data_IF_667275913155
#
_entry.id   IF_667275913155
#
_cell.length_a   1.000
_cell.length_b   1.000
_cell.length_c   1.000
_cell.angle_alpha   90.00
_cell.angle_beta   90.00
_cell.angle_gamma   90.00
#
_symmetry.space_group_name_H-M   'P 1'
#
loop_
_entity.id
_entity.type
_entity.pdbx_description
1 polymer ?
#
# COMPACT_ATOMS: atom_id res chain seq x y z
N UNK A 1 -33.69 -33.79 -37.07
CA UNK A 1 -34.30 -33.77 -36.18
C UNK A 1 -33.21 -32.93 -35.44
N UNK A 2 -33.97 -31.28 -34.66
CA UNK A 2 -32.90 -30.60 -34.16
C UNK A 2 -32.93 -30.53 -32.22
N UNK A 3 -31.70 -30.47 -32.44
CA UNK A 3 -31.52 -30.08 -30.66
C UNK A 3 -30.05 -30.01 -30.39
N UNK A 4 -29.25 -29.57 -29.28
CA UNK A 4 -30.24 -28.14 -28.58
C UNK A 4 -29.85 -27.73 -27.60
N UNK A 5 -28.68 -28.03 -27.09
CA UNK A 5 -27.33 -27.23 -25.88
C UNK A 5 -26.31 -27.55 -25.80
N UNK A 6 -25.62 -25.79 -25.80
CA UNK A 6 -25.98 -25.11 -24.53
C UNK A 6 -24.54 -25.88 -23.23
N UNK A 7 -23.58 -25.11 -23.57
CA UNK A 7 -22.61 -24.68 -22.73
C UNK A 7 -22.84 -24.52 -21.19
N UNK A 8 -22.11 -24.65 -20.01
CA UNK A 8 -21.77 -23.68 -18.65
C UNK A 8 -20.37 -24.12 -18.49
N UNK A 9 -19.90 -23.08 -18.47
CA UNK A 9 -19.04 -22.23 -17.10
C UNK A 9 -19.01 -23.68 -15.96
N UNK A 10 -17.37 -23.92 -16.06
CA UNK A 10 -17.11 -24.46 -14.72
C UNK A 10 -16.26 -23.51 -14.28
N UNK A 11 -16.64 -22.62 -13.20
CA UNK A 11 -15.95 -22.49 -12.25
C UNK A 11 -15.64 -23.26 -10.54
N UNK A 12 -14.23 -23.42 -10.94
CA UNK A 12 -14.70 -23.95 -9.17
C UNK A 12 -12.78 -23.86 -8.88
N UNK A 13 -12.52 -22.85 -8.08
CA UNK A 13 -11.05 -22.58 -7.24
C UNK A 13 -11.87 -22.89 -6.25
N UNK A 14 -11.49 -23.89 -5.32
CA UNK A 14 -10.78 -23.60 -3.60
C UNK A 14 -10.80 -25.45 -3.55
N UNK A 15 -9.74 -25.46 -2.42
CA UNK A 15 -9.58 -26.56 -1.40
C UNK A 15 -8.46 -27.71 -2.13
N UNK A 16 -7.61 -27.24 -1.43
CA UNK A 16 -6.12 -28.68 -1.15
C UNK A 16 -6.50 -29.41 0.09
N UNK A 17 -6.12 -30.52 0.10
CA UNK A 17 -4.72 -30.89 -0.56
C UNK A 17 -4.72 -32.63 -1.14
N UNK A 18 -3.79 -33.30 -1.43
CA UNK A 18 -3.72 -34.56 -1.64
C UNK A 18 -4.44 -35.03 -3.12
N UNK A 19 -3.80 -35.05 -4.02
CA UNK A 19 -3.52 -36.19 -4.99
C UNK A 19 -2.88 -35.21 -6.46
N UNK A 20 -1.30 -35.40 -6.39
CA UNK A 20 -0.59 -35.77 -7.46
C UNK A 20 0.36 -36.96 -7.68
N UNK A 21 -0.57 -37.97 -7.93
CA UNK A 21 -0.36 -39.24 -7.76
C UNK A 21 -1.30 -39.61 -9.07
N UNK A 22 -2.04 -39.16 -10.03
CA UNK A 22 -1.73 -39.73 -11.39
C UNK A 22 -1.86 -38.49 -12.57
N UNK A 23 -0.61 -38.35 -13.16
CA UNK A 23 -0.48 -37.56 -14.45
C UNK A 23 0.23 -38.55 -15.37
N UNK A 24 -0.32 -40.05 -16.26
CA UNK A 24 0.71 -40.51 -17.48
C UNK A 24 1.13 -39.45 -18.13
N UNK A 25 2.61 -39.35 -17.95
CA UNK A 25 2.92 -39.02 -19.56
C UNK A 25 2.38 -38.07 -20.70
N UNK A 26 2.31 -36.95 -20.73
CA UNK A 26 1.08 -36.47 -21.43
C UNK A 26 2.17 -34.93 -21.48
N UNK A 27 2.85 -35.01 -21.95
CA UNK A 27 3.73 -33.70 -22.72
C UNK A 27 3.29 -32.47 -22.57
N UNK A 28 3.34 -31.75 -21.87
CA UNK A 28 3.13 -29.93 -21.86
C UNK A 28 4.27 -29.83 -22.80
N UNK A 29 4.34 -29.07 -23.89
CA UNK A 29 5.29 -28.27 -24.91
C UNK A 29 5.51 -27.53 -24.53
N UNK A 30 6.54 -27.73 -22.86
CA UNK A 30 7.43 -27.01 -22.40
C UNK A 30 8.80 -27.30 -22.84
N UNK A 31 9.97 -25.93 -23.41
CA UNK A 31 11.04 -26.51 -23.45
C UNK A 31 11.80 -27.39 -22.40
N UNK A 32 12.14 -28.76 -22.63
CA UNK A 32 13.19 -29.05 -21.70
C UNK A 32 14.28 -28.05 -20.74
N UNK A 33 14.47 -27.28 -21.62
CA UNK A 33 15.39 -26.56 -21.58
C UNK A 33 14.71 -25.48 -19.79
N UNK A 34 13.41 -25.09 -20.22
CA UNK A 34 12.68 -24.05 -19.18
C UNK A 34 12.72 -25.04 -17.88
N UNK A 35 11.85 -26.04 -18.26
CA UNK A 35 11.95 -27.08 -17.24
C UNK A 35 12.86 -27.19 -16.18
N UNK A 36 14.24 -27.42 -16.62
CA UNK A 36 15.69 -27.12 -15.96
C UNK A 36 16.14 -25.98 -15.76
N UNK A 37 15.54 -24.85 -16.21
CA UNK A 37 16.16 -23.72 -15.58
C UNK A 37 15.28 -23.21 -14.14
N UNK A 38 14.21 -23.58 -14.50
CA UNK A 38 13.15 -23.15 -13.58
C UNK A 38 13.62 -24.26 -11.96
N UNK A 39 13.55 -25.50 -12.51
CA UNK A 39 13.96 -26.46 -11.09
C UNK A 39 15.52 -26.26 -10.59
N UNK A 40 16.13 -25.60 -11.39
CA UNK A 40 17.57 -25.15 -10.55
C UNK A 40 17.55 -23.91 -9.83
N UNK A 41 16.53 -23.09 -11.01
CA UNK A 41 16.53 -21.82 -9.96
C UNK A 41 15.76 -21.70 -8.82
N UNK A 42 14.84 -22.83 -8.75
CA UNK A 42 14.25 -23.20 -7.53
C UNK A 42 15.06 -23.85 -6.41
N UNK A 43 15.93 -24.49 -6.97
CA UNK A 43 16.54 -25.93 -5.95
C UNK A 43 17.83 -25.47 -5.24
N UNK A 44 18.19 -24.39 -6.75
CA UNK A 44 20.09 -23.78 -6.00
C UNK A 44 19.89 -23.23 -4.92
N UNK A 45 19.05 -22.32 -4.45
CA UNK A 45 19.16 -21.42 -3.69
C UNK A 45 19.32 -22.33 -1.88
N UNK A 46 17.99 -23.05 -2.39
CA UNK A 46 17.87 -24.26 -1.11
C UNK A 46 19.14 -24.95 -1.06
N UNK A 47 19.44 -25.86 -1.72
CA UNK A 47 20.72 -26.62 -1.87
C UNK A 47 21.60 -26.00 -0.91
N UNK A 48 22.11 -24.48 -1.30
CA UNK A 48 23.21 -23.88 -0.94
C UNK A 48 22.98 -23.65 0.59
N UNK A 49 21.77 -22.83 0.84
CA UNK A 49 21.19 -22.89 2.23
C UNK A 49 21.17 -24.13 3.09
N UNK A 50 21.12 -25.31 2.95
CA UNK A 50 21.01 -26.76 3.62
C UNK A 50 22.13 -27.00 3.80
N UNK A 51 23.32 -26.80 2.50
CA UNK A 51 24.77 -27.49 3.19
C UNK A 51 25.44 -26.38 3.64
N UNK A 52 25.21 -24.59 3.35
CA UNK A 52 25.34 -23.98 5.07
C UNK A 52 24.86 -24.28 5.97
N UNK A 53 23.69 -24.85 6.39
CA UNK A 53 23.47 -24.87 7.47
C UNK A 53 23.91 -26.28 8.34
N UNK A 54 24.32 -27.24 7.55
CA UNK A 54 24.78 -28.45 7.57
C UNK A 54 26.67 -28.05 8.38
N UNK A 55 27.10 -27.28 7.32
CA UNK A 55 28.05 -26.62 7.78
C UNK A 55 28.51 -26.09 9.16
N UNK A 56 27.52 -24.92 9.39
CA UNK A 56 27.28 -24.17 10.00
C UNK A 56 27.14 -24.63 11.05
N UNK A 57 26.27 -25.62 11.40
CA UNK A 57 25.66 -26.84 12.23
C UNK A 57 26.93 -27.61 13.22
N UNK A 58 28.09 -28.11 12.27
CA UNK A 58 28.78 -28.65 12.67
C UNK A 58 29.98 -27.86 13.09
N UNK A 59 30.11 -26.54 12.79
CA UNK A 59 31.37 -25.67 13.70
C UNK A 59 30.36 -25.26 14.90
N UNK A 60 29.13 -25.53 15.00
CA UNK A 60 28.31 -25.14 16.46
C UNK A 60 28.65 -25.87 17.52
N UNK A 61 28.42 -27.02 17.18
CA UNK A 61 28.58 -28.53 18.04
C UNK A 61 30.17 -28.66 18.16
N UNK A 62 31.12 -28.04 17.14
CA UNK A 62 32.52 -28.25 17.72
C UNK A 62 33.18 -26.94 18.43
N UNK A 63 32.14 -26.22 18.90
CA UNK A 63 32.65 -25.15 19.79
C UNK A 63 33.49 -24.04 19.14
N UNK A 64 33.48 -23.93 17.92
CA UNK A 64 34.74 -23.23 17.10
C UNK A 64 34.34 -21.31 17.31
N UNK A 65 35.60 -20.65 18.01
CA UNK A 65 35.46 -18.99 18.16
C UNK A 65 34.68 -18.26 17.64
N UNK A 66 34.76 -18.72 16.43
CA UNK A 66 33.87 -17.50 15.17
C UNK A 66 32.31 -18.43 15.53
N UNK A 67 31.64 -19.07 16.42
CA UNK A 67 30.26 -19.36 16.80
C UNK A 67 29.54 -17.84 16.84
N UNK A 68 29.83 -17.16 18.54
CA UNK A 68 29.52 -16.31 19.10
C UNK A 68 28.98 -14.96 17.62
N UNK A 69 30.79 -15.03 17.19
CA UNK A 69 30.49 -13.82 15.83
C UNK A 69 29.08 -14.10 14.99
N UNK A 70 28.97 -15.38 14.62
CA UNK A 70 28.18 -15.74 13.62
C UNK A 70 26.70 -15.51 14.50
N UNK A 71 26.29 -15.73 15.38
CA UNK A 71 25.09 -15.79 16.37
C UNK A 71 25.04 -14.10 16.49
N UNK A 72 25.86 -13.43 16.83
CA UNK A 72 25.57 -11.99 17.35
C UNK A 72 25.56 -11.64 16.05
N UNK A 73 25.91 -11.30 14.35
CA UNK A 73 25.48 -10.85 13.14
C UNK A 73 24.09 -11.49 12.95
N UNK A 74 23.54 -13.12 12.96
CA UNK A 74 22.07 -13.43 12.55
C UNK A 74 21.44 -12.45 13.48
N UNK A 75 21.54 -12.44 14.80
CA UNK A 75 20.68 -11.17 15.47
C UNK A 75 20.64 -10.08 15.03
N UNK A 76 21.87 -9.13 15.20
CA UNK A 76 21.73 -7.67 14.06
C UNK A 76 21.04 -7.63 13.23
N UNK A 77 21.36 -8.61 11.96
CA UNK A 77 20.46 -8.84 10.96
C UNK A 77 19.11 -9.02 10.67
N UNK A 78 18.46 -9.37 11.82
CA UNK A 78 17.02 -9.81 12.27
C UNK A 78 16.29 -8.43 13.20
N UNK A 79 17.42 -7.94 13.54
CA UNK A 79 17.19 -6.64 14.53
C UNK A 79 16.99 -5.69 13.06
N UNK A 80 18.18 -5.60 12.59
CA UNK A 80 18.22 -4.68 11.21
C UNK A 80 16.65 -5.03 10.41
N UNK A 81 16.41 -5.81 9.51
CA UNK A 81 15.09 -6.84 9.19
C UNK A 81 13.62 -6.49 9.72
N UNK A 82 13.65 -6.27 11.29
CA UNK A 82 12.61 -5.95 11.90
C UNK A 82 12.57 -4.66 12.34
N UNK A 83 13.17 -3.60 12.38
CA UNK A 83 12.98 -2.19 12.80
C UNK A 83 14.02 -1.27 11.74
N UNK A 84 14.54 -1.65 10.67
CA UNK A 84 14.98 -0.87 9.70
C UNK A 84 12.95 -0.40 8.77
N UNK A 85 12.23 -1.01 8.87
CA UNK A 85 11.24 -0.63 7.82
C UNK A 85 10.02 1.02 9.18
N UNK A 86 10.35 0.13 10.11
CA UNK A 86 10.24 1.37 11.19
C UNK A 86 10.89 2.45 11.10
N UNK A 87 12.39 2.46 11.21
CA UNK A 87 13.40 3.65 11.32
C UNK A 87 12.75 4.26 9.82
N UNK A 88 12.61 4.07 8.59
CA UNK A 88 12.64 4.31 7.15
C UNK A 88 11.27 5.10 7.26
N UNK A 89 10.10 4.52 7.91
CA UNK A 89 8.70 5.12 7.84
C UNK A 89 8.86 6.22 8.93
N UNK A 90 9.53 6.18 9.39
CA UNK A 90 9.93 8.06 10.45
C UNK A 90 10.92 8.87 9.84
N UNK A 91 11.80 8.27 8.86
CA UNK A 91 12.26 9.21 7.69
C UNK A 91 11.76 9.80 6.34
N UNK A 92 10.47 8.93 6.02
CA UNK A 92 9.42 9.16 5.14
C UNK A 92 8.31 9.71 5.60
N UNK A 93 8.14 10.54 6.50
CA UNK A 93 7.37 11.59 6.50
C UNK A 93 7.91 12.59 6.04
N UNK A 94 6.77 12.52 5.32
CA UNK A 94 6.82 12.99 3.25
C UNK A 94 7.53 14.60 3.16
N UNK A 95 8.34 14.67 2.05
CA UNK A 95 8.39 16.12 1.45
C UNK A 95 7.35 16.86 1.22
N UNK A 96 6.64 17.90 1.34
CA UNK A 96 5.65 18.71 1.57
C UNK A 96 5.36 18.99 -0.10
N UNK A 97 4.01 18.63 -0.54
CA UNK A 97 3.81 18.82 -1.83
C UNK A 97 3.01 20.23 -1.92
N UNK A 98 3.37 20.65 -2.88
CA UNK A 98 2.67 21.96 -3.71
C UNK A 98 1.74 21.48 -4.31
N UNK A 99 0.77 22.96 -4.90
CA UNK A 99 -0.68 22.49 -5.50
C UNK A 99 -0.37 22.04 -6.79
N UNK A 100 0.32 22.56 -7.44
CA UNK A 100 0.61 22.27 -9.10
C UNK A 100 0.86 20.61 -9.00
N UNK A 101 2.31 20.34 -8.24
CA UNK A 101 2.35 18.57 -8.32
C UNK A 101 0.93 17.80 -7.88
N UNK A 102 0.16 18.54 -6.49
CA UNK A 102 -1.09 17.59 -6.15
C UNK A 102 -1.99 17.35 -7.30
N UNK A 103 -2.30 18.87 -8.37
CA UNK A 103 -2.87 18.69 -9.37
C UNK A 103 -1.98 17.89 -10.49
N UNK A 104 -1.10 18.10 -10.47
CA UNK A 104 0.07 16.90 -11.69
C UNK A 104 -0.65 15.43 -11.80
N UNK A 105 -0.72 14.81 -10.54
CA UNK A 105 -1.17 13.95 -9.75
C UNK A 105 -2.52 13.56 -10.16
N UNK A 106 -3.49 14.42 -9.46
CA UNK A 106 -4.32 14.30 -9.73
C UNK A 106 -5.10 13.85 -11.32
N UNK A 107 -4.37 14.44 -11.85
CA UNK A 107 -5.00 14.75 -13.48
C UNK A 107 -4.46 13.48 -14.18
N UNK A 108 -2.80 12.58 -13.94
CA UNK A 108 -2.87 11.75 -14.09
C UNK A 108 -3.74 10.20 -13.80
N UNK A 109 -4.47 10.46 -13.10
CA UNK A 109 -5.37 9.14 -12.31
C UNK A 109 -4.06 8.49 -11.57
N UNK A 110 -3.67 9.00 -11.42
CA UNK A 110 -2.16 8.13 -10.00
C UNK A 110 -3.57 8.01 -8.94
N UNK A 111 -2.84 6.54 -8.44
CA UNK A 111 -3.61 5.85 -6.92
C UNK A 111 -2.69 6.51 -5.56
N UNK A 112 -3.05 7.83 -5.44
CA UNK A 112 -3.07 8.64 -4.84
C UNK A 112 -4.32 8.91 -3.63
N UNK A 113 -4.32 8.71 -2.65
CA UNK A 113 -5.38 8.87 -1.55
C UNK A 113 -5.30 10.48 -1.09
N UNK A 114 -6.17 11.32 -1.59
CA UNK A 114 -6.52 12.68 -1.06
C UNK A 114 -7.15 12.44 0.15
N UNK A 115 -7.02 12.92 1.39
CA UNK A 115 -7.59 13.50 2.76
C UNK A 115 -7.26 14.73 2.90
N UNK A 116 -8.67 14.67 3.43
CA UNK A 116 -9.08 16.02 3.76
C UNK A 116 -8.91 15.94 5.30
N UNK A 117 -8.49 16.62 6.74
CA UNK A 117 -8.15 16.81 7.75
C UNK A 117 -9.34 17.60 8.65
N UNK A 118 -9.96 18.43 7.40
CA UNK A 118 -11.16 19.63 8.16
C UNK A 118 -12.25 18.76 8.94
N UNK A 119 -12.90 19.58 9.87
CA UNK A 119 -14.26 19.07 9.71
C UNK A 119 -15.44 19.08 8.83
N UNK A 120 -16.27 17.94 9.43
CA UNK A 120 -17.23 17.66 8.28
C UNK A 120 -18.20 18.98 7.84
N UNK A 121 -18.03 20.26 8.79
CA UNK A 121 -18.95 21.40 8.77
C UNK A 121 -17.44 22.23 7.18
N UNK A 122 -16.55 22.33 8.28
CA UNK A 122 -15.47 23.16 7.22
C UNK A 122 -15.13 22.35 5.52
N UNK A 123 -15.57 20.99 5.51
CA UNK A 123 -15.75 20.65 4.14
C UNK A 123 -16.82 20.30 3.42
N UNK A 124 -18.05 21.40 3.79
CA UNK A 124 -19.07 21.07 2.87
C UNK A 124 -19.03 22.88 2.61
N UNK A 125 -18.12 23.46 3.71
CA UNK A 125 -18.61 25.04 3.53
C UNK A 125 -18.29 26.10 1.93
N UNK A 126 -18.16 27.22 1.93
CA UNK A 126 -17.99 27.79 0.61
C UNK A 126 -16.88 27.91 0.35
N UNK A 127 -15.58 27.12 0.81
CA UNK A 127 -14.30 26.94 0.55
C UNK A 127 -14.49 25.36 -0.55
N UNK A 128 -15.35 24.65 -0.40
CA UNK A 128 -15.85 23.48 -0.95
C UNK A 128 -14.44 22.43 -0.50
N UNK A 129 -14.73 21.17 -1.65
CA UNK A 129 -13.57 20.24 -1.63
C UNK A 129 -13.30 20.06 -2.77
N UNK A 130 -12.02 19.05 -2.59
CA UNK A 130 -11.21 18.57 -4.26
C UNK A 130 -12.32 17.40 -4.46
N UNK A 131 -12.64 17.20 -5.60
CA UNK A 131 -13.11 15.65 -5.83
C UNK A 131 -12.65 14.26 -5.53
N UNK A 132 -13.15 13.51 -5.21
CA UNK A 132 -12.28 12.40 -4.95
C UNK A 132 -11.57 12.56 -3.35
N UNK A 133 -11.37 13.47 -2.60
CA UNK A 133 -11.35 13.34 -1.49
C UNK A 133 -12.05 12.94 -0.74
N UNK A 134 -11.39 12.10 0.18
CA UNK A 134 -11.97 11.61 1.75
C UNK A 134 -11.77 11.93 2.95
N UNK A 135 -13.30 12.64 3.19
CA UNK A 135 -13.22 13.33 4.91
C UNK A 135 -12.83 12.35 5.93
N UNK A 136 -11.81 12.74 6.59
CA UNK A 136 -11.81 12.43 8.22
C UNK A 136 -10.53 13.39 9.14
N UNK A 137 -12.06 14.29 9.86
CA UNK A 137 -11.87 15.14 10.48
C UNK A 137 -10.12 14.84 11.65
N UNK A 138 -9.53 15.85 11.61
CA UNK A 138 -8.41 15.05 12.36
C UNK A 138 -8.15 14.91 13.80
N UNK A 139 -9.44 15.10 14.35
CA UNK A 139 -9.75 14.51 15.92
C UNK A 139 -10.42 13.07 16.13
N UNK A 140 -10.98 12.77 14.80
CA UNK A 140 -12.03 11.39 14.51
C UNK A 140 -10.33 10.17 13.96
N UNK A 141 -9.14 11.06 13.15
CA UNK A 141 -8.29 10.27 12.23
C UNK A 141 -7.88 9.37 13.77
N UNK A 142 -7.33 8.83 14.10
CA UNK A 142 -7.20 7.63 15.16
C UNK A 142 -7.65 6.89 15.67
N UNK A 143 -9.31 6.95 15.75
CA UNK A 143 -10.73 6.21 15.64
C UNK A 143 -11.23 5.30 14.26
N UNK A 144 -10.45 6.14 13.69
CA UNK A 144 -10.66 5.85 11.81
C UNK A 144 -9.34 4.92 11.27
N UNK A 145 -8.52 4.53 11.52
CA UNK A 145 -7.29 4.18 11.10
C UNK A 145 -7.14 3.13 10.08
N UNK A 146 -8.67 2.34 10.62
CA UNK A 146 -9.15 1.11 10.00
C UNK A 146 -9.73 1.44 9.02
N UNK A 147 -9.91 2.48 8.27
CA UNK A 147 -10.76 2.97 6.76
C UNK A 147 -9.14 2.83 5.80
N UNK A 148 -8.22 3.70 6.98
CA UNK A 148 -7.13 3.83 5.80
C UNK A 148 -6.19 2.61 5.57
N UNK A 149 -6.14 1.48 6.23
CA UNK A 149 -5.71 0.16 6.06
C UNK A 149 -4.82 0.02 4.93
N UNK A 150 -5.85 -0.37 3.79
CA UNK A 150 -5.51 -0.34 2.48
C UNK A 150 -4.67 0.60 2.01
N UNK A 151 -4.49 1.54 2.62
CA UNK A 151 -3.68 2.35 1.84
C UNK A 151 -2.10 2.86 2.58
N UNK A 152 -1.71 1.41 3.41
CA UNK A 152 -0.76 1.65 4.08
C UNK A 152 0.38 2.26 3.61
N UNK A 153 0.77 1.33 2.15
CA UNK A 153 1.61 1.04 0.99
C UNK A 153 1.51 1.95 -0.01
N UNK A 154 0.52 2.73 0.03
CA UNK A 154 -0.17 3.99 -0.93
C UNK A 154 0.53 5.39 -1.13
N UNK A 155 0.16 6.20 -1.75
CA UNK A 155 0.88 7.69 -1.29
C UNK A 155 -0.56 8.20 -1.08
N UNK A 156 -0.50 8.82 0.23
CA UNK A 156 -1.55 9.82 0.78
C UNK A 156 -1.20 11.45 0.96
N UNK A 157 -2.19 12.13 0.03
CA UNK A 157 -1.81 13.57 0.51
C UNK A 157 -2.91 14.09 1.43
N UNK A 158 -2.24 14.77 2.22
CA UNK A 158 -3.22 15.51 3.89
C UNK A 158 -3.13 16.72 3.16
N UNK A 159 -4.44 17.57 2.91
CA UNK A 159 -5.09 18.63 2.69
C UNK A 159 -5.75 19.11 4.13
N UNK A 160 -5.97 20.37 4.71
CA UNK A 160 -6.52 20.84 5.14
C UNK A 160 -7.10 22.74 4.80
N UNK A 161 -7.47 23.72 5.79
CA UNK A 161 -7.79 25.46 5.27
C UNK A 161 -6.09 25.91 4.80
N UNK A 162 -5.23 25.57 5.80
CA UNK A 162 -4.16 26.04 5.61
C UNK A 162 -2.44 24.87 5.79
N UNK A 163 -2.29 24.43 6.48
CA UNK A 163 -1.37 23.39 6.62
C UNK A 163 -1.14 22.33 7.75
N UNK A 164 -1.84 22.93 8.79
CA UNK A 164 -1.03 23.14 10.29
C UNK A 164 -2.11 22.23 10.84
N UNK A 165 -3.32 21.84 10.49
CA UNK A 165 -3.58 20.50 10.34
C UNK A 165 -3.52 19.05 9.88
N UNK A 166 -3.33 19.18 8.95
CA UNK A 166 -2.62 18.04 8.02
C UNK A 166 -1.12 17.77 8.28
N UNK A 167 -0.27 19.13 8.81
CA UNK A 167 1.30 18.13 9.43
C UNK A 167 1.32 17.51 11.11
N UNK A 168 -0.37 17.96 11.39
CA UNK A 168 -0.15 16.44 12.85
C UNK A 168 -0.78 15.33 11.97
N UNK A 169 -1.62 15.56 11.35
CA UNK A 169 -2.47 14.16 10.64
C UNK A 169 -1.17 12.88 10.20
N UNK A 170 -0.11 13.96 9.41
CA UNK A 170 1.36 13.11 8.71
C UNK A 170 2.02 12.99 9.61
N UNK A 171 2.01 13.38 11.40
CA UNK A 171 2.64 13.04 12.27
C UNK A 171 1.61 11.24 12.88
N UNK A 172 0.80 11.35 13.15
CA UNK A 172 -0.69 10.59 13.46
C UNK A 172 -0.34 8.91 12.53
N UNK A 173 -0.27 9.66 11.24
CA UNK A 173 -0.18 8.82 10.09
C UNK A 173 1.11 7.95 9.93
N UNK A 174 2.30 8.74 10.32
CA UNK A 174 3.83 7.95 10.07
C UNK A 174 3.88 7.40 11.32
N UNK A 175 3.12 7.93 12.20
CA UNK A 175 3.57 6.96 13.82
C UNK A 175 2.97 5.44 13.53
N UNK A 176 1.38 5.38 12.50
CA UNK A 176 0.74 4.02 12.34
C UNK A 176 1.26 3.02 11.03
N UNK A 177 2.98 3.44 10.78
CA UNK A 177 2.95 3.14 9.80
C UNK A 177 2.63 3.53 8.56
N UNK A 178 2.41 4.31 7.63
CA UNK A 178 2.13 4.64 6.46
C UNK A 178 3.81 5.15 5.93
N UNK A 179 3.76 4.70 4.53
CA UNK A 179 4.54 4.66 4.19
C UNK A 179 5.80 5.95 3.48
N UNK A 180 4.19 6.28 2.91
CA UNK A 180 4.38 7.96 1.98
C UNK A 180 3.65 8.96 2.09
N UNK A 181 3.61 9.45 2.89
CA UNK A 181 2.26 10.67 3.88
C UNK A 181 3.15 11.99 2.93
N UNK A 182 2.07 12.53 2.15
CA UNK A 182 2.37 14.02 1.96
C UNK A 182 1.63 15.11 2.98
N UNK A 183 2.24 16.27 3.18
CA UNK A 183 1.50 17.48 3.17
C UNK A 183 1.35 18.29 2.45
N UNK A 184 0.02 18.91 2.10
CA UNK A 184 0.04 19.91 0.43
C UNK A 184 0.37 21.33 1.60
N UNK A 185 1.04 21.51 0.81
CA UNK A 185 1.73 23.22 1.31
C UNK A 185 0.12 24.13 0.91
N UNK A 186 -0.50 25.35 1.96
CA UNK A 186 -1.09 26.50 1.80
C UNK A 186 -2.53 25.76 1.58
N UNK A 187 -2.76 24.72 1.71
CA UNK A 187 -3.98 23.88 1.74
C UNK A 187 -4.90 24.37 0.65
N UNK A 188 -6.36 24.36 1.22
CA UNK A 188 -7.55 24.64 0.45
C UNK A 188 -7.76 26.25 -0.03
N UNK A 189 -7.07 27.11 1.21
CA UNK A 189 -6.95 28.44 0.56
C UNK A 189 -5.78 28.75 -0.65
N UNK A 190 -5.01 27.92 -0.73
CA UNK A 190 -4.20 28.04 -1.90
C UNK A 190 -4.72 27.25 -2.98
N UNK A 191 -5.52 26.53 -3.16
CA UNK A 191 -6.56 25.58 -3.98
C UNK A 191 -7.14 26.60 -4.49
N UNK A 192 -7.91 27.00 -3.86
CA UNK A 192 -8.46 28.10 -4.19
C UNK A 192 -8.08 29.86 -4.52
N UNK A 193 -7.42 29.84 -4.20
CA UNK A 193 -6.36 31.37 -4.56
C UNK A 193 -6.12 30.94 -6.16
N UNK A 194 -5.89 29.67 -6.58
CA UNK A 194 -5.58 29.18 -7.66
C UNK A 194 -6.61 28.81 -8.47
N UNK A 195 -7.84 28.91 -8.14
CA UNK A 195 -8.93 28.47 -8.58
C UNK A 195 -9.24 27.46 -9.64
N UNK A 196 -8.66 26.96 -8.54
CA UNK A 196 -8.86 25.26 -9.10
C UNK A 196 -10.31 24.86 -8.64
N UNK A 197 -11.05 23.16 -9.08
CA UNK A 197 -12.11 22.85 -9.04
C UNK A 197 -12.14 22.28 -8.10
N UNK A 198 -13.14 22.58 -7.30
CA UNK A 198 -13.76 22.28 -6.00
C UNK A 198 -15.53 22.42 -6.23
N UNK A 199 -16.05 20.75 -5.55
CA UNK A 199 -17.06 20.65 -5.40
C UNK A 199 -17.86 21.01 -4.05
N UNK A 200 -18.87 22.10 -4.17
CA UNK A 200 -19.68 22.84 -2.71
C UNK A 200 -21.19 22.00 -3.56
N UNK A 201 -21.62 21.55 -2.12
CA UNK A 201 -22.76 20.80 -2.14
C UNK A 201 -24.29 22.01 -1.66
N UNK A 202 -23.67 23.18 -1.64
CA UNK A 202 -24.82 24.26 -1.63
C UNK A 202 -25.71 24.22 -3.11
N UNK A 203 -24.98 24.11 -4.24
CA UNK A 203 -25.65 23.96 -5.60
C UNK A 203 -26.65 23.03 -5.93
N UNK A 204 -26.40 21.95 -5.50
CA UNK A 204 -27.48 21.12 -4.91
C UNK A 204 -28.86 21.05 -4.47
N UNK A 205 -28.80 22.12 -3.63
CA UNK A 205 -30.45 22.44 -3.35
C UNK A 205 -31.11 23.78 -3.90
N UNK A 206 -30.47 24.33 -5.05
CA UNK A 206 -31.22 25.49 -5.23
C UNK A 206 -31.89 25.02 -6.53
N UNK A 207 -30.97 24.20 -7.63
CA UNK A 207 -31.32 23.72 -8.48
C UNK A 207 -32.54 22.67 -8.33
N UNK A 208 -32.88 22.51 -7.07
CA UNK A 208 -34.26 21.89 -6.77
C UNK A 208 -35.17 22.74 -6.08
N UNK A 209 -35.55 23.97 -6.60
CA UNK A 209 -36.13 25.06 -6.00
C UNK A 209 -36.24 25.51 -7.50
N UNK A 210 -35.68 25.79 -8.09
CA UNK A 210 -36.03 26.22 -9.93
C UNK A 210 -37.19 25.26 -10.48
N UNK A 211 -37.51 24.18 -10.08
CA UNK A 211 -38.16 23.06 -10.40
C UNK A 211 -39.41 23.16 -9.92
N UNK A 212 -39.96 23.46 -8.97
CA UNK A 212 -41.25 23.44 -8.32
C UNK A 212 -41.95 25.38 -8.35
#
# INVERSE_FOLDING_TARGET
MRVGASSPSCVWYRSFPSICSTMPLGLTRIPLLHYLIATYLCMLPGAIAYTYLGYAGREAVAGGEGLIQKVMLALALLAVVAFLPRLIGRLRQGPTMNIDALRERLNKEDELLLLDVRTANDYQDKLGHIVGSLNIPLEELESRLAELTPYLEKPVALICTTDRRSKKAAQILGSQGFADVHVVIGGMTQWNKNALPVHTTTETSDHLREIQ
#
